data_IF_806154518245
#
_entry.id   IF_806154518245
#
_cell.length_a   1.000
_cell.length_b   1.000
_cell.length_c   1.000
_cell.angle_alpha   90.00
_cell.angle_beta   90.00
_cell.angle_gamma   90.00
#
_symmetry.space_group_name_H-M   'P 1'
#
loop_
_entity.id
_entity.type
_entity.pdbx_description
1 polymer ?
#
# COMPACT_ATOMS: atom_id res chain seq x y z
N UNK A 1 -22.03 -8.85 -19.78
CA UNK A 1 -23.73 -8.12 -19.46
C UNK A 1 -24.19 -9.34 -18.32
N UNK A 2 -25.02 -8.84 -17.58
CA UNK A 2 -25.65 -9.56 -16.82
C UNK A 2 -26.99 -9.39 -16.85
N UNK A 3 -27.88 -9.81 -16.36
CA UNK A 3 -29.59 -9.64 -16.68
C UNK A 3 -30.08 -8.42 -16.18
N UNK A 4 -29.03 -8.43 -14.85
CA UNK A 4 -29.35 -7.32 -14.03
C UNK A 4 -29.21 -5.87 -14.41
N UNK A 5 -27.41 -5.85 -15.37
CA UNK A 5 -27.23 -4.90 -16.14
C UNK A 5 -28.26 -4.66 -17.26
N UNK A 6 -28.24 -5.48 -18.16
CA UNK A 6 -29.83 -5.56 -19.38
C UNK A 6 -31.11 -4.76 -19.02
N UNK A 7 -31.67 -5.48 -17.49
CA UNK A 7 -32.94 -4.56 -16.91
C UNK A 7 -32.58 -3.14 -16.53
N UNK A 8 -31.20 -2.55 -16.19
CA UNK A 8 -30.86 -1.46 -15.97
C UNK A 8 -30.59 -0.75 -17.48
N UNK A 9 -29.96 -1.46 -18.02
CA UNK A 9 -30.29 -0.52 -19.30
C UNK A 9 -31.40 -0.42 -20.19
N UNK A 10 -32.25 -1.54 -19.93
CA UNK A 10 -33.68 -1.56 -20.60
C UNK A 10 -34.74 -0.64 -20.26
N UNK A 11 -34.46 -0.44 -18.92
CA UNK A 11 -35.04 0.72 -18.24
C UNK A 11 -34.95 2.25 -18.87
N UNK A 12 -33.53 2.25 -18.73
CA UNK A 12 -32.97 3.19 -19.47
C UNK A 12 -33.12 3.88 -20.54
N UNK A 13 -33.72 2.84 -21.25
CA UNK A 13 -33.85 3.00 -23.17
C UNK A 13 -35.43 3.45 -22.72
N UNK A 14 -36.16 2.72 -22.13
CA UNK A 14 -37.47 3.40 -22.09
C UNK A 14 -37.86 4.98 -21.86
N UNK A 15 -36.61 5.40 -20.92
CA UNK A 15 -36.46 6.89 -20.86
C UNK A 15 -36.15 7.47 -21.97
N UNK A 16 -34.81 6.87 -22.86
CA UNK A 16 -33.73 7.48 -24.07
C UNK A 16 -35.87 7.85 -24.87
N UNK A 17 -35.91 6.68 -25.43
CA UNK A 17 -37.17 5.85 -26.38
C UNK A 17 -38.36 7.29 -25.77
N UNK A 18 -38.60 7.45 -24.65
CA UNK A 18 -39.83 8.06 -24.39
C UNK A 18 -39.17 9.57 -24.73
N UNK A 19 -38.47 10.20 -24.58
CA UNK A 19 -38.06 11.80 -24.31
C UNK A 19 -37.63 11.96 -25.97
N UNK A 20 -37.23 11.05 -26.78
CA UNK A 20 -36.92 11.08 -28.19
C UNK A 20 -38.09 10.87 -29.19
N UNK A 21 -39.37 10.01 -28.73
CA UNK A 21 -40.44 10.31 -29.05
C UNK A 21 -41.38 11.28 -28.95
N UNK A 22 -40.95 12.55 -28.37
CA UNK A 22 -41.59 13.89 -27.98
C UNK A 22 -41.29 14.92 -28.68
N UNK A 23 -41.90 15.65 -29.40
CA UNK A 23 -41.51 16.96 -29.94
C UNK A 23 -40.65 18.12 -29.57
N UNK A 24 -39.40 16.86 -29.62
CA UNK A 24 -38.26 17.94 -28.48
C UNK A 24 -37.54 18.07 -30.04
N UNK A 25 -36.23 19.35 -29.97
CA UNK A 25 -35.37 19.66 -30.81
C UNK A 25 -34.45 18.77 -30.41
N UNK A 26 -33.92 18.66 -29.76
CA UNK A 26 -32.94 18.09 -28.58
C UNK A 26 -32.50 16.63 -29.07
N UNK A 27 -33.24 15.87 -29.80
CA UNK A 27 -32.89 14.32 -29.40
C UNK A 27 -31.87 13.58 -29.21
N UNK A 28 -31.97 12.71 -28.58
CA UNK A 28 -31.01 12.01 -28.04
C UNK A 28 -30.39 10.53 -29.31
N UNK A 29 -31.45 10.79 -29.94
CA UNK A 29 -30.91 9.43 -30.64
C UNK A 29 -31.52 10.06 -31.96
N UNK A 30 -30.99 9.88 -33.16
CA UNK A 30 -31.46 9.66 -34.31
C UNK A 30 -31.40 8.93 -35.63
N UNK A 31 -32.07 8.48 -36.08
CA UNK A 31 -32.36 6.95 -37.19
C UNK A 31 -33.15 7.16 -37.82
N UNK A 32 -33.85 6.66 -38.61
CA UNK A 32 -34.74 6.82 -40.01
C UNK A 32 -35.31 5.44 -39.86
N UNK A 33 -34.55 4.14 -39.67
CA UNK A 33 -34.86 2.74 -39.55
C UNK A 33 -35.32 2.74 -37.96
N UNK A 34 -36.58 1.69 -37.88
CA UNK A 34 -37.31 1.23 -36.27
C UNK A 34 -36.15 0.77 -35.50
N UNK A 35 -35.75 -0.23 -36.42
CA UNK A 35 -34.43 -1.19 -35.75
C UNK A 35 -33.07 -1.00 -35.33
N UNK A 36 -32.43 0.50 -36.46
CA UNK A 36 -31.55 0.71 -36.36
C UNK A 36 -32.06 1.76 -34.64
N UNK A 37 -33.22 2.65 -34.75
CA UNK A 37 -33.76 3.17 -33.90
C UNK A 37 -33.38 2.57 -32.39
N UNK A 38 -34.43 1.66 -32.08
CA UNK A 38 -34.13 0.46 -30.98
C UNK A 38 -32.75 0.34 -30.30
N UNK A 39 -31.78 -0.07 -31.21
CA UNK A 39 -30.50 -0.20 -31.21
C UNK A 39 -29.52 1.04 -30.82
N UNK A 40 -29.65 1.68 -30.90
CA UNK A 40 -29.16 3.36 -31.03
C UNK A 40 -29.40 3.63 -29.45
N UNK A 41 -30.97 3.49 -29.17
CA UNK A 41 -31.49 4.00 -27.92
C UNK A 41 -30.77 3.20 -26.39
N UNK A 42 -30.59 1.86 -27.26
CA UNK A 42 -30.24 1.33 -26.47
C UNK A 42 -28.54 1.46 -25.95
N UNK A 43 -28.18 1.48 -27.06
CA UNK A 43 -26.33 1.69 -27.29
C UNK A 43 -26.19 2.90 -26.12
N UNK A 44 -27.11 4.26 -26.40
CA UNK A 44 -26.88 5.43 -25.71
C UNK A 44 -27.45 5.34 -24.12
N UNK A 45 -28.25 4.50 -23.95
CA UNK A 45 -28.48 3.98 -22.79
C UNK A 45 -27.46 3.39 -21.76
N UNK A 46 -26.79 2.72 -22.58
CA UNK A 46 -25.69 2.04 -22.10
C UNK A 46 -24.77 3.21 -21.40
N UNK A 47 -24.25 4.01 -22.66
CA UNK A 47 -23.18 5.06 -22.76
C UNK A 47 -24.18 6.39 -21.40
N UNK A 48 -25.08 6.37 -21.11
CA UNK A 48 -25.28 7.42 -20.44
C UNK A 48 -25.42 6.63 -18.53
N UNK A 49 -25.83 5.42 -18.39
CA UNK A 49 -25.63 4.98 -17.24
C UNK A 49 -24.02 4.52 -16.94
N UNK A 50 -22.96 4.03 -17.92
CA UNK A 50 -21.79 3.80 -17.89
C UNK A 50 -20.69 5.13 -17.98
N UNK A 51 -21.24 6.29 -17.98
CA UNK A 51 -20.56 7.65 -17.86
C UNK A 51 -20.10 7.70 -16.63
N UNK A 52 -18.44 8.07 -16.86
CA UNK A 52 -18.02 8.19 -15.17
C UNK A 52 -17.69 9.70 -14.88
N UNK A 53 -18.25 10.77 -15.90
CA UNK A 53 -17.94 12.07 -16.10
C UNK A 53 -19.23 12.78 -15.57
N UNK A 54 -20.17 12.11 -15.87
CA UNK A 54 -21.66 12.65 -15.55
C UNK A 54 -22.63 11.85 -14.87
N UNK A 55 -22.59 12.22 -13.57
CA UNK A 55 -24.29 11.30 -13.10
C UNK A 55 -25.29 11.03 -13.96
N UNK A 56 -25.93 10.08 -14.17
CA UNK A 56 -26.71 9.86 -14.91
C UNK A 56 -27.75 10.21 -14.15
N UNK A 57 -28.01 10.37 -12.92
CA UNK A 57 -29.36 10.57 -12.42
C UNK A 57 -30.13 12.17 -13.28
N UNK A 58 -29.26 13.05 -12.25
CA UNK A 58 -29.64 14.35 -12.83
C UNK A 58 -29.57 14.78 -14.10
N UNK A 59 -28.81 14.09 -15.03
CA UNK A 59 -28.93 14.16 -16.61
C UNK A 59 -30.16 13.52 -16.78
N UNK A 60 -30.34 12.10 -16.50
CA UNK A 60 -32.31 11.70 -16.82
C UNK A 60 -32.94 12.25 -16.38
N UNK A 61 -33.36 12.86 -15.39
CA UNK A 61 -33.91 13.90 -14.65
C UNK A 61 -34.39 15.13 -15.09
N UNK A 62 -33.20 15.35 -15.78
CA UNK A 62 -32.70 16.99 -16.37
C UNK A 62 -33.95 16.56 -17.81
N UNK A 63 -33.74 15.40 -18.54
CA UNK A 63 -34.44 14.92 -20.01
C UNK A 63 -35.98 14.45 -19.42
N UNK A 64 -36.02 13.83 -18.44
CA UNK A 64 -38.06 13.64 -18.25
C UNK A 64 -38.13 15.13 -18.39
N UNK A 65 -37.92 15.86 -17.24
CA UNK A 65 -38.65 17.23 -17.10
C UNK A 65 -38.58 17.99 -18.20
N UNK A 66 -37.41 18.04 -19.61
CA UNK A 66 -37.99 18.39 -20.53
C UNK A 66 -38.81 17.77 -21.35
N UNK A 67 -38.93 16.65 -21.46
CA UNK A 67 -40.22 15.98 -22.32
C UNK A 67 -41.71 15.20 -21.53
N UNK A 68 -41.55 16.23 -20.57
CA UNK A 68 -43.14 15.69 -19.36
C UNK A 68 -43.63 17.10 -19.54
N UNK A 69 -43.47 18.13 -20.06
CA UNK A 69 -44.21 19.62 -19.48
C UNK A 69 -46.05 19.73 -20.22
N UNK A 70 -46.12 20.24 -18.58
CA UNK A 70 -47.64 19.56 -18.75
C UNK A 70 -48.14 18.46 -18.41
N UNK A 71 -47.30 16.85 -18.05
CA UNK A 71 -48.35 15.86 -18.24
C UNK A 71 -47.87 15.37 -17.18
N UNK A 72 -47.86 15.62 -15.77
CA UNK A 72 -47.60 14.60 -14.55
C UNK A 72 -47.96 13.45 -14.30
N UNK A 73 -48.81 12.91 -14.83
CA UNK A 73 -49.27 11.34 -14.79
C UNK A 73 -48.28 10.53 -15.56
N UNK A 74 -47.01 11.24 -16.46
CA UNK A 74 -46.32 10.54 -17.21
C UNK A 74 -44.41 10.94 -16.68
N UNK A 75 -44.96 11.96 -16.35
CA UNK A 75 -44.02 12.68 -14.86
C UNK A 75 -43.21 11.53 -14.28
N UNK A 76 -44.58 11.41 -13.06
CA UNK A 76 -44.35 10.31 -11.94
C UNK A 76 -43.37 9.34 -12.55
N UNK A 77 -44.62 8.61 -13.61
CA UNK A 77 -43.74 7.06 -14.19
C UNK A 77 -42.41 6.76 -14.38
N UNK A 78 -42.28 8.44 -15.17
CA UNK A 78 -40.44 8.26 -15.62
C UNK A 78 -39.09 8.32 -14.61
N UNK A 79 -40.14 9.14 -13.43
CA UNK A 79 -39.34 9.31 -11.92
C UNK A 79 -39.53 7.70 -11.32
N UNK A 80 -40.07 7.11 -10.93
CA UNK A 80 -40.39 5.73 -10.81
C UNK A 80 -39.56 5.35 -11.26
N UNK A 81 -39.54 5.09 -12.88
CA UNK A 81 -38.53 3.98 -13.89
C UNK A 81 -37.28 4.75 -13.41
N UNK A 82 -36.41 5.96 -12.96
CA UNK A 82 -35.31 6.44 -12.95
C UNK A 82 -34.45 6.64 -11.70
N UNK A 83 -35.71 5.99 -10.52
CA UNK A 83 -35.68 5.66 -8.90
C UNK A 83 -34.99 4.27 -9.04
N UNK A 84 -35.91 3.45 -9.83
CA UNK A 84 -35.18 2.08 -9.47
C UNK A 84 -34.35 1.61 -10.65
N UNK A 85 -34.08 2.16 -11.62
CA UNK A 85 -32.79 2.52 -12.32
C UNK A 85 -31.55 2.65 -11.24
N UNK A 86 -31.57 3.89 -10.49
CA UNK A 86 -31.04 4.19 -9.09
C UNK A 86 -30.67 3.04 -8.23
N UNK A 87 -31.58 2.55 -7.94
CA UNK A 87 -31.69 1.19 -6.74
C UNK A 87 -31.41 0.07 -7.30
N UNK A 88 -31.46 -0.20 -8.17
CA UNK A 88 -30.90 -1.26 -9.62
C UNK A 88 -29.36 -1.13 -9.39
N UNK A 89 -28.91 0.30 -10.21
CA UNK A 89 -27.18 0.10 -9.63
C UNK A 89 -26.64 0.33 -8.52
N UNK A 90 -27.79 0.56 -7.85
CA UNK A 90 -26.68 0.54 -6.01
C UNK A 90 -26.61 -0.84 -5.55
N UNK A 91 -27.44 -1.67 -6.75
CA UNK A 91 -27.24 -3.20 -5.95
C UNK A 91 -26.06 -3.77 -7.19
N UNK A 92 -26.57 -3.45 -8.51
CA UNK A 92 -24.85 -4.13 -9.56
C UNK A 92 -23.67 -3.27 -9.26
N UNK A 93 -23.42 -2.43 -8.56
CA UNK A 93 -22.00 -2.05 -7.94
C UNK A 93 -21.60 -2.08 -6.74
N UNK A 94 -22.29 -3.03 -6.36
CA UNK A 94 -22.06 -3.82 -4.60
C UNK A 94 -20.31 -4.74 -5.42
N UNK A 95 -19.26 -4.94 -4.42
CA UNK A 95 -18.42 -5.59 -4.54
C UNK A 95 -18.60 -6.49 -3.49
N UNK A 96 -19.05 -7.14 -2.71
CA UNK A 96 -19.44 -7.75 -1.96
C UNK A 96 -20.63 -8.27 -2.13
N UNK A 97 -20.65 -10.03 -1.94
CA UNK A 97 -21.67 -11.44 -2.28
C UNK A 97 -22.89 -10.59 -1.04
N UNK A 98 -24.42 -10.44 -1.14
CA UNK A 98 -25.15 -10.49 -0.36
C UNK A 98 -25.27 -11.67 0.70
N UNK A 99 -25.82 -11.02 1.56
CA UNK A 99 -25.87 -11.86 2.62
C UNK A 99 -27.37 -12.81 2.43
N UNK A 100 -27.97 -14.28 2.97
CA UNK A 100 -29.08 -15.03 2.65
C UNK A 100 -30.35 -13.46 2.80
N UNK A 101 -30.51 -12.71 3.34
CA UNK A 101 -31.80 -12.04 4.26
C UNK A 101 -31.48 -11.09 3.13
N UNK A 102 -30.27 -10.12 2.50
CA UNK A 102 -30.12 -9.08 1.77
C UNK A 102 -30.83 -9.85 0.43
N UNK A 103 -29.90 -11.03 -0.35
CA UNK A 103 -30.73 -11.71 -1.07
C UNK A 103 -31.99 -11.93 -1.32
N UNK A 104 -32.81 -12.48 -0.17
CA UNK A 104 -33.93 -12.66 -0.04
C UNK A 104 -34.48 -11.66 -0.14
N UNK A 105 -34.31 -10.14 0.20
CA UNK A 105 -35.14 -8.87 0.13
C UNK A 105 -34.69 -8.28 -1.28
N UNK A 106 -33.55 -8.27 -1.38
CA UNK A 106 -33.32 -7.63 -2.89
C UNK A 106 -34.33 -8.55 -4.15
N UNK A 107 -34.45 -10.04 -3.81
CA UNK A 107 -35.35 -11.08 -4.72
C UNK A 107 -36.79 -10.64 -4.36
N UNK A 108 -37.27 -9.97 -3.33
CA UNK A 108 -38.48 -9.62 -3.44
C UNK A 108 -38.92 -8.39 -3.92
N UNK A 109 -38.04 -7.29 -4.31
CA UNK A 109 -38.32 -6.08 -4.11
C UNK A 109 -38.05 -5.97 -5.72
N UNK A 110 -37.17 -7.08 -6.12
CA UNK A 110 -37.34 -7.18 -7.95
C UNK A 110 -38.19 -8.00 -8.15
N UNK A 111 -38.68 -8.73 -8.03
CA UNK A 111 -40.67 -9.26 -7.95
C UNK A 111 -41.85 -8.39 -7.63
N UNK A 112 -41.51 -7.30 -7.02
CA UNK A 112 -43.11 -6.56 -6.69
C UNK A 112 -42.76 -5.54 -8.06
N UNK A 113 -41.22 -5.40 -8.20
CA UNK A 113 -41.18 -4.52 -9.49
C UNK A 113 -41.97 -5.33 -10.76
N UNK A 114 -42.00 -6.14 -10.86
CA UNK A 114 -42.27 -6.66 -12.06
C UNK A 114 -43.85 -7.06 -11.99
N UNK A 115 -44.02 -7.22 -10.60
CA UNK A 115 -45.75 -7.21 -10.50
C UNK A 115 -46.69 -6.21 -10.93
N UNK A 116 -45.55 -4.74 -10.39
CA UNK A 116 -45.95 -3.40 -10.79
C UNK A 116 -45.74 -2.80 -12.09
N UNK A 117 -45.21 -3.59 -12.49
CA UNK A 117 -45.31 -3.44 -13.67
C UNK A 117 -46.17 -4.07 -14.85
N UNK A 118 -46.40 -5.42 -14.92
CA UNK A 118 -47.58 -5.66 -15.29
C UNK A 118 -49.16 -5.26 -14.49
N UNK A 119 -48.73 -5.06 -13.45
CA UNK A 119 -50.16 -4.38 -12.97
C UNK A 119 -50.71 -2.83 -13.71
N UNK A 120 -49.53 -2.01 -14.03
CA UNK A 120 -49.39 -0.84 -14.52
C UNK A 120 -49.81 -0.94 -16.21
N UNK A 121 -49.61 -2.28 -16.59
CA UNK A 121 -50.01 -2.71 -18.32
C UNK A 121 -51.50 -2.77 -18.18
N UNK A 122 -52.23 -3.53 -17.42
CA UNK A 122 -53.05 -4.03 -16.97
C UNK A 122 -54.22 -2.74 -16.56
N UNK A 123 -53.68 -1.95 -16.27
CA UNK A 123 -55.00 -0.80 -15.60
C UNK A 123 -54.53 0.49 -16.49
N UNK A 124 -56.34 0.54 -16.55
CA UNK A 124 -56.40 1.90 -17.19
C UNK A 124 -55.92 3.52 -17.07
N UNK A 125 -55.68 4.33 -17.99
CA UNK A 125 -55.20 5.52 -18.19
C UNK A 125 -56.55 6.19 -17.18
N UNK A 126 -55.79 7.29 -16.55
CA UNK A 126 -56.41 7.86 -15.23
C UNK A 126 -57.28 6.63 -14.45
N UNK A 127 -56.96 5.92 -14.13
CA UNK A 127 -56.80 4.80 -12.52
C UNK A 127 -55.41 4.81 -11.89
N UNK A 128 -55.50 4.69 -11.03
CA UNK A 128 -54.16 4.12 -9.98
C UNK A 128 -53.94 3.10 -9.82
N UNK A 129 -52.63 2.90 -9.66
CA UNK A 129 -51.91 1.62 -9.20
C UNK A 129 -50.92 2.32 -8.10
N UNK A 130 -50.84 1.30 -7.09
CA UNK A 130 -50.30 1.80 -5.99
C UNK A 130 -48.80 0.99 -5.63
N UNK A 131 -47.64 1.73 -6.69
CA UNK A 131 -46.49 0.46 -7.18
C UNK A 131 -45.48 1.06 -6.05
N UNK A 132 -44.96 -0.04 -6.05
CA UNK A 132 -43.72 -0.13 -4.73
C UNK A 132 -41.99 0.76 -5.25
N UNK A 133 -41.69 1.61 -4.66
CA UNK A 133 -40.70 2.09 -4.90
C UNK A 133 -39.91 1.73 -3.70
N UNK A 134 -38.46 1.28 -4.86
CA UNK A 134 -37.56 0.45 -3.64
C UNK A 134 -36.40 1.98 -3.70
N UNK A 135 -35.55 1.33 -2.11
CA UNK A 135 -34.95 1.95 -1.87
C UNK A 135 -34.00 1.54 -0.99
N UNK A 136 -32.78 1.69 -0.46
CA UNK A 136 -32.09 1.41 0.41
C UNK A 136 -32.32 1.68 1.79
N UNK A 137 -33.34 2.64 2.37
CA UNK A 137 -33.56 2.98 2.61
C UNK A 137 -35.49 2.41 3.43
N UNK A 138 -35.46 1.59 2.96
CA UNK A 138 -36.73 0.82 2.38
C UNK A 138 -37.77 1.21 1.20
N UNK A 139 -38.73 0.22 1.74
CA UNK A 139 -39.59 0.52 0.10
C UNK A 139 -40.89 2.06 0.75
N UNK A 140 -40.91 2.14 -0.40
CA UNK A 140 -42.29 3.39 -0.66
C UNK A 140 -43.32 2.90 -1.41
N UNK A 141 -45.01 3.78 -1.28
CA UNK A 141 -45.32 3.19 -2.38
C UNK A 141 -45.58 4.67 -2.88
N UNK A 142 -46.05 4.65 -4.34
CA UNK A 142 -46.04 5.70 -5.25
C UNK A 142 -47.50 5.39 -6.10
N UNK A 143 -48.33 6.34 -6.15
CA UNK A 143 -49.88 6.13 -7.09
C UNK A 143 -49.00 6.33 -8.30
N UNK A 144 -49.29 5.56 -9.37
CA UNK A 144 -48.77 5.75 -10.31
C UNK A 144 -50.17 5.53 -11.02
N UNK A 145 -50.23 6.27 -12.64
CA UNK A 145 -51.64 6.06 -13.68
C UNK A 145 -51.37 4.78 -14.45
N UNK A 146 -52.34 4.08 -14.55
CA UNK A 146 -52.54 2.62 -15.85
C UNK A 146 -52.01 3.27 -16.99
N UNK A 147 -51.49 1.95 -17.39
CA UNK A 147 -50.92 2.47 -18.89
C UNK A 147 -51.51 1.79 -20.17
N UNK A 148 -52.77 1.26 -19.67
CA UNK A 148 -53.40 0.54 -20.53
C UNK A 148 -54.57 1.83 -21.23
N UNK A 149 -55.07 1.84 -22.73
CA UNK A 149 -55.39 2.87 -23.36
C UNK A 149 -57.13 2.58 -23.12
N UNK A 150 -57.92 3.34 -22.57
CA UNK A 150 -59.47 3.60 -22.66
C UNK A 150 -60.42 3.30 -24.42
N UNK A 151 -59.54 4.01 -25.41
CA UNK A 151 -60.29 4.59 -26.81
C UNK A 151 -59.82 3.14 -27.64
N UNK A 152 -61.44 3.12 -28.43
CA UNK A 152 -61.50 1.71 -29.63
C UNK A 152 -60.32 2.78 -30.38
N UNK A 153 -59.58 3.69 -31.04
CA UNK A 153 -58.82 4.39 -31.63
C UNK A 153 -57.34 4.30 -31.21
N UNK A 154 -56.25 3.73 -31.22
CA UNK A 154 -54.93 3.54 -30.98
C UNK A 154 -54.29 2.56 -30.74
N UNK A 155 -53.43 1.69 -30.06
CA UNK A 155 -53.04 0.65 -30.03
C UNK A 155 -53.50 0.04 -28.72
N UNK A 156 -53.61 -0.41 -27.84
CA UNK A 156 -53.71 -1.08 -26.84
C UNK A 156 -53.24 -0.42 -25.22
N UNK A 157 -52.05 -0.22 -25.48
CA UNK A 157 -50.70 0.47 -24.86
C UNK A 157 -50.89 1.67 -25.10
N UNK A 158 -50.60 2.54 -23.83
CA UNK A 158 -50.02 4.16 -23.89
C UNK A 158 -48.42 4.20 -24.92
N UNK A 159 -47.59 5.16 -25.43
CA UNK A 159 -46.23 5.11 -26.04
C UNK A 159 -45.44 4.22 -24.79
N UNK A 160 -45.88 4.90 -23.54
CA UNK A 160 -45.06 4.21 -22.44
C UNK A 160 -45.40 2.75 -21.94
N UNK A 161 -46.35 2.53 -22.31
CA UNK A 161 -46.47 1.20 -21.98
C UNK A 161 -46.47 0.16 -22.87
N UNK A 162 -46.05 0.81 -24.50
CA UNK A 162 -45.56 0.11 -25.37
C UNK A 162 -44.10 0.09 -25.49
N UNK A 163 -43.79 0.79 -24.89
CA UNK A 163 -42.20 1.21 -24.27
C UNK A 163 -41.68 0.57 -23.31
N UNK A 164 -42.28 0.06 -22.53
CA UNK A 164 -41.99 -0.85 -21.14
C UNK A 164 -42.22 -2.42 -22.00
N UNK A 165 -43.21 -2.57 -22.44
CA UNK A 165 -42.91 -4.06 -23.30
C UNK A 165 -41.99 -4.15 -24.33
N UNK A 166 -41.78 -3.16 -25.04
CA UNK A 166 -40.66 -3.56 -26.42
C UNK A 166 -39.55 -3.69 -25.65
N UNK A 167 -38.88 -2.84 -24.85
CA UNK A 167 -37.24 -2.86 -23.96
C UNK A 167 -37.88 -3.32 -22.79
N UNK A 168 -38.52 -3.54 -21.67
CA UNK A 168 -38.25 -4.54 -20.86
C UNK A 168 -38.76 -5.89 -20.49
N UNK A 169 -40.32 -6.06 -20.58
CA UNK A 169 -40.23 -7.24 -20.75
C UNK A 169 -40.01 -8.05 -21.41
N UNK A 170 -39.77 -7.50 -23.34
CA UNK A 170 -39.94 -8.53 -24.81
C UNK A 170 -38.00 -9.03 -24.14
N UNK A 171 -37.21 -8.23 -23.83
CA UNK A 171 -35.80 -8.43 -23.50
C UNK A 171 -35.34 -9.40 -22.07
N UNK A 172 -36.50 -9.20 -21.72
CA UNK A 172 -36.15 -10.21 -19.98
C UNK A 172 -37.04 -11.56 -20.33
N UNK A 173 -37.63 -11.68 -21.31
CA UNK A 173 -38.59 -12.61 -21.56
C UNK A 173 -40.05 -12.93 -21.04
N UNK A 174 -40.50 -11.62 -20.47
CA UNK A 174 -41.52 -11.71 -19.76
C UNK A 174 -42.78 -11.17 -20.90
N UNK A 175 -44.08 -11.54 -20.47
CA UNK A 175 -45.04 -11.22 -21.31
C UNK A 175 -46.44 -10.32 -19.72
N UNK A 176 -47.55 -9.91 -20.01
CA UNK A 176 -48.28 -9.03 -19.48
C UNK A 176 -49.40 -9.88 -19.02
N UNK A 177 -48.96 -11.53 -19.22
CA UNK A 177 -50.23 -12.53 -18.71
C UNK A 177 -49.42 -13.62 -17.98
N UNK A 178 -48.05 -13.21 -17.52
CA UNK A 178 -47.18 -14.02 -16.36
C UNK A 178 -47.69 -14.07 -15.29
N UNK A 179 -47.68 -15.00 -14.68
CA UNK A 179 -48.11 -15.30 -13.16
C UNK A 179 -47.14 -14.69 -12.45
N UNK A 180 -47.70 -14.36 -10.72
CA UNK A 180 -46.59 -14.01 -9.46
C UNK A 180 -45.47 -15.12 -9.88
N UNK A 181 -46.09 -16.54 -10.02
CA UNK A 181 -44.76 -17.39 -9.81
C UNK A 181 -43.59 -17.31 -10.90
N UNK A 182 -44.31 -17.28 -11.80
CA UNK A 182 -43.40 -16.72 -13.35
C UNK A 182 -42.39 -15.63 -13.17
N UNK A 183 -43.04 -14.12 -12.68
CA UNK A 183 -42.32 -13.72 -12.07
C UNK A 183 -41.11 -13.20 -11.30
N UNK A 184 -41.99 -14.34 -10.13
CA UNK A 184 -40.80 -14.32 -9.13
C UNK A 184 -39.79 -15.20 -9.39
N UNK A 185 -39.63 -16.31 -10.56
CA UNK A 185 -38.35 -17.34 -10.77
C UNK A 185 -37.99 -16.36 -11.89
N UNK A 186 -38.34 -15.16 -12.56
CA UNK A 186 -37.58 -14.76 -13.84
C UNK A 186 -36.73 -13.77 -12.46
N UNK A 187 -37.14 -12.56 -11.42
CA UNK A 187 -36.59 -11.95 -10.46
C UNK A 187 -35.52 -13.36 -9.54
N UNK A 188 -35.78 -14.39 -9.56
CA UNK A 188 -34.71 -15.33 -8.43
C UNK A 188 -33.47 -15.45 -9.54
N UNK A 189 -33.93 -15.54 -10.91
CA UNK A 189 -32.89 -16.10 -11.94
C UNK A 189 -31.97 -14.99 -12.14
N UNK A 190 -32.27 -13.80 -12.18
CA UNK A 190 -31.82 -12.36 -11.91
C UNK A 190 -31.06 -12.01 -10.99
N UNK A 191 -31.27 -12.77 -9.97
CA UNK A 191 -30.38 -12.08 -8.12
C UNK A 191 -29.94 -13.54 -8.07
N UNK A 192 -29.47 -14.98 -8.12
CA UNK A 192 -28.60 -15.55 -8.38
C UNK A 192 -27.53 -15.83 -9.79
N UNK A 193 -27.83 -15.01 -10.61
CA UNK A 193 -27.12 -15.09 -11.49
C UNK A 193 -25.74 -13.92 -11.14
N UNK A 194 -26.60 -12.67 -10.35
CA UNK A 194 -25.71 -11.41 -9.95
C UNK A 194 -25.09 -11.88 -8.54
N UNK A 195 -25.33 -12.56 -7.61
CA UNK A 195 -24.82 -13.10 -6.55
C UNK A 195 -23.84 -14.24 -7.10
N UNK A 196 -23.79 -14.68 -8.05
CA UNK A 196 -23.02 -15.99 -8.28
C UNK A 196 -21.23 -14.89 -9.51
N UNK A 197 -22.00 -13.97 -9.82
CA UNK A 197 -20.84 -13.15 -10.60
C UNK A 197 -20.24 -12.60 -9.43
N UNK A 198 -21.01 -11.65 -8.06
CA UNK A 198 -20.01 -11.03 -7.11
C UNK A 198 -18.98 -12.27 -6.49
N UNK A 199 -19.47 -13.45 -6.53
CA UNK A 199 -19.27 -14.57 -5.56
C UNK A 199 -17.74 -14.70 -5.96
N UNK A 200 -17.89 -15.10 -7.49
CA UNK A 200 -16.86 -15.47 -8.52
C UNK A 200 -15.44 -13.88 -8.73
N UNK A 201 -16.24 -12.67 -8.66
CA UNK A 201 -14.98 -11.83 -8.16
C UNK A 201 -14.43 -11.93 -6.92
N UNK A 202 -15.40 -12.16 -5.76
CA UNK A 202 -14.56 -12.09 -4.43
C UNK A 202 -13.54 -13.77 -4.88
N UNK A 203 -14.04 -14.24 -5.27
CA UNK A 203 -13.13 -15.37 -5.29
C UNK A 203 -11.60 -15.19 -6.27
N UNK A 204 -11.42 -14.37 -7.15
CA UNK A 204 -10.56 -13.95 -8.27
C UNK A 204 -9.88 -12.95 -7.53
N UNK A 205 -10.41 -12.31 -6.63
CA UNK A 205 -9.29 -11.65 -5.86
C UNK A 205 -8.71 -11.91 -4.83
N UNK A 206 -9.36 -12.81 -4.29
CA UNK A 206 -8.70 -14.04 -3.65
C UNK A 206 -7.42 -14.28 -3.94
N UNK A 207 -7.87 -15.36 -4.76
CA UNK A 207 -6.54 -16.01 -5.69
C UNK A 207 -5.70 -15.07 -6.05
N UNK A 208 -5.91 -13.67 -6.70
CA UNK A 208 -4.62 -12.93 -6.90
C UNK A 208 -4.02 -12.43 -5.78
N UNK A 209 -4.48 -12.35 -4.55
CA UNK A 209 -3.87 -11.99 -3.43
C UNK A 209 -2.66 -12.96 -2.81
N UNK A 210 -3.37 -14.63 -2.57
CA UNK A 210 -2.95 -15.83 -2.54
C UNK A 210 -1.39 -15.80 -3.49
N UNK A 211 -1.69 -15.32 -4.60
CA UNK A 211 -0.22 -15.11 -5.83
C UNK A 211 0.43 -14.44 -5.69
N UNK A 212 0.10 -12.88 -5.46
CA UNK A 212 1.04 -11.91 -4.94
C UNK A 212 1.53 -12.23 -3.41
N UNK A 213 1.18 -12.94 -2.55
CA UNK A 213 1.76 -13.11 -1.07
C UNK A 213 2.62 -14.28 -1.48
N UNK A 214 2.32 -15.59 -2.60
CA UNK A 214 3.48 -16.18 -2.63
C UNK A 214 4.73 -15.82 -3.73
N UNK A 215 4.47 -14.66 -4.85
CA UNK A 215 5.44 -13.94 -5.51
C UNK A 215 6.19 -13.42 -4.16
N UNK A 216 5.88 -12.47 -3.35
CA UNK A 216 6.82 -11.68 -2.05
C UNK A 216 7.25 -12.95 -1.31
N UNK A 217 6.40 -13.90 -1.10
CA UNK A 217 7.20 -14.88 -0.09
C UNK A 217 8.92 -15.60 -1.26
N UNK A 218 8.58 -15.63 -2.51
CA UNK A 218 9.39 -15.60 -2.94
C UNK A 218 10.77 -15.18 -3.17
N UNK A 219 10.23 -14.03 -3.52
CA UNK A 219 11.22 -12.65 -3.64
C UNK A 219 12.05 -13.01 -2.59
N UNK A 220 11.31 -12.47 -1.49
CA UNK A 220 12.27 -12.97 0.62
C UNK A 220 12.96 -14.05 0.08
N UNK A 221 12.24 -14.83 -0.41
CA UNK A 221 13.54 -16.50 0.02
C UNK A 221 14.69 -16.47 -0.87
N UNK A 222 14.71 -15.81 -2.20
CA UNK A 222 15.63 -15.58 -3.39
C UNK A 222 16.45 -14.56 -2.39
N UNK A 223 16.24 -13.37 -2.21
CA UNK A 223 16.90 -12.53 -1.25
C UNK A 223 17.66 -12.91 0.05
N UNK A 224 16.87 -14.08 0.60
CA UNK A 224 17.33 -14.66 1.88
C UNK A 224 18.73 -15.17 1.48
N UNK A 225 18.54 -16.41 0.41
CA UNK A 225 19.71 -17.40 -0.58
C UNK A 225 20.89 -16.30 -0.77
N UNK A 226 20.49 -15.01 -1.95
CA UNK A 226 21.94 -14.52 -2.08
C UNK A 226 22.35 -13.92 -0.97
N UNK A 227 21.55 -13.24 0.35
CA UNK A 227 22.82 -12.99 1.62
C UNK A 227 23.87 -13.48 2.38
N UNK A 228 22.31 -15.35 2.15
CA UNK A 228 23.82 -15.96 2.92
C UNK A 228 24.85 -16.45 1.80
N UNK A 229 24.33 -16.56 0.45
CA UNK A 229 25.90 -16.47 -0.05
C UNK A 229 26.44 -15.63 0.29
N UNK A 230 26.45 -14.60 0.21
CA UNK A 230 27.42 -12.98 0.42
C UNK A 230 28.11 -13.71 1.70
N UNK A 231 27.45 -13.87 2.40
CA UNK A 231 28.15 -14.55 4.09
C UNK A 231 29.15 -15.23 3.99
N UNK A 232 28.38 -16.53 3.33
CA UNK A 232 29.70 -17.54 2.78
C UNK A 232 31.05 -16.87 2.40
N UNK A 233 30.33 -16.47 1.10
CA UNK A 233 31.92 -16.25 0.42
C UNK A 233 32.21 -15.13 1.11
N UNK A 234 31.95 -14.10 2.33
CA UNK A 234 32.97 -13.17 2.82
C UNK A 234 33.68 -14.15 4.15
N UNK A 235 32.87 -14.86 5.10
CA UNK A 235 33.48 -16.27 5.79
C UNK A 235 34.48 -16.60 5.37
N UNK A 236 34.27 -16.78 4.13
CA UNK A 236 35.48 -17.83 3.20
C UNK A 236 36.71 -16.92 2.90
N UNK A 237 36.44 -15.34 2.48
CA UNK A 237 38.00 -14.56 2.33
C UNK A 237 38.16 -14.41 3.99
N UNK A 238 37.72 -14.07 4.98
CA UNK A 238 37.94 -13.92 6.03
C UNK A 238 38.79 -14.93 6.69
N UNK A 239 38.22 -16.32 6.10
CA UNK A 239 39.36 -17.34 6.35
C UNK A 239 40.21 -17.80 5.87
N UNK A 240 40.80 -16.84 4.70
CA UNK A 240 42.17 -16.71 3.74
C UNK A 240 42.54 -16.03 4.11
N UNK A 241 42.31 -15.12 5.00
CA UNK A 241 43.38 -13.70 5.28
C UNK A 241 43.62 -14.27 6.80
N UNK A 242 43.19 -15.12 7.59
CA UNK A 242 43.84 -15.68 8.71
C UNK A 242 44.75 -16.56 8.30
N UNK A 243 44.60 -17.36 7.41
CA UNK A 243 45.31 -18.21 6.98
C UNK A 243 46.72 -17.50 6.78
N UNK A 244 46.65 -16.74 5.84
CA UNK A 244 47.77 -15.81 5.81
C UNK A 244 48.52 -15.27 6.91
N UNK A 245 47.43 -14.71 7.69
CA UNK A 245 48.55 -14.01 9.29
C UNK A 245 48.83 -15.32 9.78
N UNK A 246 48.74 -16.22 9.96
CA UNK A 246 49.24 -17.21 10.83
C UNK A 246 50.15 -17.54 10.12
N UNK A 247 50.84 -17.42 8.59
CA UNK A 247 51.45 -18.10 7.95
C UNK A 247 52.80 -16.58 8.05
N UNK A 248 52.61 -15.69 8.04
CA UNK A 248 53.15 -14.60 8.48
C UNK A 248 53.75 -14.58 9.98
N UNK A 249 52.96 -15.01 10.75
CA UNK A 249 53.57 -15.03 12.06
C UNK A 249 54.38 -16.21 12.41
N UNK A 250 54.06 -17.77 11.36
CA UNK A 250 54.96 -18.01 12.06
C UNK A 250 56.25 -17.53 11.35
N UNK A 251 56.47 -17.33 9.93
CA UNK A 251 57.43 -16.93 9.78
C UNK A 251 58.72 -15.95 10.58
N UNK A 252 57.83 -14.72 11.23
CA UNK A 252 58.38 -13.96 12.19
C UNK A 252 58.57 -14.62 13.28
N UNK A 253 58.20 -15.53 13.66
CA UNK A 253 58.17 -16.59 15.11
C UNK A 253 59.32 -17.14 15.10
N UNK A 254 59.68 -17.47 13.77
CA UNK A 254 61.03 -18.23 13.25
C UNK A 254 62.28 -17.83 13.23
N UNK A 255 61.89 -16.24 12.25
CA UNK A 255 62.66 -15.19 12.37
C UNK A 255 63.60 -15.04 13.77
N UNK A 256 62.85 -14.57 14.65
CA UNK A 256 62.62 -14.31 16.06
C UNK A 256 63.63 -15.15 16.55
N UNK A 257 63.12 -16.69 16.27
CA UNK A 257 63.99 -18.18 16.97
C UNK A 257 65.60 -18.07 16.29
N UNK A 258 65.55 -17.69 15.35
CA UNK A 258 67.05 -17.58 14.15
C UNK A 258 67.89 -16.73 15.59
N UNK A 259 67.36 -15.04 15.39
CA UNK A 259 68.05 -14.27 15.95
C UNK A 259 68.12 -14.50 17.85
N UNK A 260 67.33 -15.14 18.40
CA UNK A 260 67.70 -15.32 19.54
C UNK A 260 69.00 -16.44 19.94
N UNK A 261 69.11 -17.44 18.92
CA UNK A 261 69.97 -18.36 18.76
C UNK A 261 71.64 -17.50 18.41
N UNK A 262 71.42 -16.72 17.62
CA UNK A 262 72.57 -15.70 17.41
C UNK A 262 72.92 -14.81 18.68
N UNK A 263 71.67 -14.01 19.45
CA UNK A 263 72.21 -13.68 20.69
C UNK A 263 72.79 -14.39 21.45
N UNK A 264 72.49 -15.71 21.85
CA UNK A 264 72.96 -16.70 22.24
C UNK A 264 74.53 -16.94 22.16
N UNK A 265 74.72 -17.34 20.72
CA UNK A 265 76.07 -17.20 20.29
C UNK A 265 76.83 -15.89 20.45
N UNK A 266 76.34 -15.21 20.20
CA UNK A 266 77.35 -14.04 20.45
C UNK A 266 77.49 -13.33 22.38
N UNK A 267 76.82 -13.68 22.98
CA UNK A 267 76.71 -13.62 24.38
C UNK A 267 77.76 -14.93 24.87
N UNK A 268 78.05 -15.93 24.40
CA UNK A 268 78.75 -17.17 24.13
C UNK A 268 80.13 -16.15 24.42
N UNK A 269 80.63 -15.98 22.85
CA UNK A 269 81.79 -15.94 22.56
C UNK A 269 81.76 -14.36 24.06
N UNK A 270 81.35 -13.24 24.26
CA UNK A 270 81.72 -12.30 24.96
C UNK A 270 81.75 -13.06 26.71
N UNK A 271 80.99 -13.86 26.73
CA UNK A 271 81.44 -14.82 28.16
C UNK A 271 83.06 -15.41 28.27
N UNK A 272 83.28 -15.80 26.82
CA UNK A 272 84.86 -16.43 26.85
C UNK A 272 86.23 -15.31 26.72
N UNK A 273 85.46 -14.13 26.02
CA UNK A 273 86.59 -12.94 25.76
C UNK A 273 86.19 -12.25 27.48
N UNK A 274 84.96 -12.09 28.21
CA UNK A 274 85.21 -11.81 29.75
C UNK A 274 86.01 -12.57 30.31
N UNK A 275 86.19 -14.40 30.19
CA UNK A 275 86.96 -15.21 31.06
C UNK A 275 88.38 -15.03 31.35
N UNK A 276 88.84 -14.62 29.66
CA UNK A 276 90.06 -14.71 29.09
C UNK A 276 90.74 -12.91 29.84
N UNK A 277 89.71 -11.95 30.05
CA UNK A 277 90.10 -10.88 30.26
C UNK A 277 90.18 -10.83 31.83
N UNK A 278 89.41 -11.37 32.34
CA UNK A 278 89.67 -11.65 34.20
C UNK A 278 90.81 -12.57 34.17
N UNK A 279 91.33 -13.59 33.83
CA UNK A 279 92.64 -14.59 33.76
C UNK A 279 93.58 -13.43 33.32
N UNK A 280 93.72 -12.61 32.76
CA UNK A 280 95.09 -11.73 32.49
C UNK A 280 94.27 -10.52 33.81
N UNK A 281 93.63 -10.06 33.98
CA UNK A 281 93.25 -8.73 35.28
C UNK A 281 94.26 -9.74 36.64
N UNK A 282 93.72 -11.27 36.63
CA UNK A 282 94.40 -11.58 37.85
C UNK A 282 95.50 -12.39 37.96
N UNK A 283 96.26 -12.40 36.30
CA UNK A 283 97.83 -12.39 36.56
C UNK A 283 98.86 -10.87 36.44
N UNK A 284 97.94 -9.69 35.98
CA UNK A 284 98.78 -8.59 36.14
C UNK A 284 98.23 -8.32 37.52
N UNK A 285 97.12 -8.25 38.22
CA UNK A 285 97.35 -8.70 39.52
C UNK A 285 98.43 -9.01 40.56
N UNK A 286 98.43 -10.20 40.26
CA UNK A 286 99.08 -10.84 40.76
C UNK A 286 101.06 -10.58 40.40
N UNK A 287 101.20 -9.99 39.32
CA UNK A 287 102.42 -9.39 38.45
C UNK A 287 102.58 -8.01 39.59
N UNK A 288 101.73 -7.54 40.05
CA UNK A 288 101.43 -6.15 40.68
C UNK A 288 101.69 -6.60 41.78
N UNK A 289 101.08 -7.40 43.01
CA UNK A 289 101.56 -7.63 44.21
C UNK A 289 103.07 -7.99 44.51
N UNK A 290 103.77 -8.75 43.41
CA UNK A 290 105.19 -9.10 43.49
C UNK A 290 105.61 -7.78 43.61
N UNK A 291 105.54 -6.86 42.89
CA UNK A 291 106.03 -5.62 42.54
C UNK A 291 106.08 -4.74 43.97
N UNK A 292 104.64 -4.95 44.33
CA UNK A 292 104.39 -4.27 45.64
C UNK A 292 105.88 -5.04 46.96
N UNK A 293 106.06 -6.03 46.79
CA UNK A 293 106.99 -6.62 47.44
C UNK A 293 108.55 -6.35 46.94
N UNK A 294 108.68 -6.22 46.35
CA UNK A 294 110.36 -5.55 46.44
C UNK A 294 110.30 -4.32 46.22
N UNK A 295 109.07 -3.39 47.00
CA UNK A 295 109.42 -1.65 46.71
C UNK A 295 109.09 -1.15 48.11
N UNK A 296 109.75 -1.93 48.83
CA UNK A 296 109.90 -1.21 50.64
C UNK A 296 111.19 -0.54 50.97
N UNK A 297 111.48 0.61 51.67
CA UNK A 297 112.52 0.96 51.47
C UNK A 297 113.48 2.33 51.24
N UNK A 298 112.67 3.93 50.90
CA UNK A 298 113.44 4.49 51.71
C UNK A 298 112.35 5.88 51.40
N UNK A 299 112.92 7.19 52.15
CA UNK A 299 112.17 8.39 52.25
C UNK A 299 112.36 9.31 51.99
N UNK A 300 111.26 10.31 51.16
CA UNK A 300 111.15 12.06 51.88
C UNK A 300 112.35 12.79 50.96
N UNK A 301 111.89 14.16 50.88
CA UNK A 301 110.74 14.80 50.94
C UNK A 301 110.30 16.33 49.58
N UNK A 302 109.46 16.64 49.83
CA UNK A 302 109.19 18.15 49.31
C UNK A 302 109.29 18.91 47.78
N UNK A 303 108.13 19.00 46.89
CA UNK A 303 108.32 20.94 46.84
C UNK A 303 106.84 20.87 45.74
N UNK A 304 105.84 21.88 46.21
CA UNK A 304 104.54 22.07 45.81
C UNK A 304 105.26 23.47 44.77
N UNK A 305 104.09 23.68 43.32
CA UNK A 305 103.00 24.86 43.53
C UNK A 305 102.04 24.11 42.59
N UNK A 306 100.91 24.45 42.70
CA UNK A 306 99.98 25.45 43.06
C UNK A 306 100.00 26.07 41.46
N UNK A 307 98.78 26.79 41.28
CA UNK A 307 97.97 27.29 39.76
C UNK A 307 97.21 26.53 39.28
N UNK A 308 95.83 25.83 38.62
CA UNK A 308 94.63 27.31 38.50
C UNK A 308 94.06 26.76 37.92
N UNK A 309 92.95 27.57 38.32
CA UNK A 309 91.56 27.88 37.70
C UNK A 309 91.34 27.64 35.97
N UNK A 310 89.52 27.51 35.59
CA UNK A 310 88.60 27.39 35.48
C UNK A 310 87.97 26.53 34.39
N UNK A 311 86.86 26.02 34.11
CA UNK A 311 85.28 26.38 35.01
C UNK A 311 83.95 26.89 33.87
N UNK A 312 82.88 26.16 34.50
CA UNK A 312 81.83 26.78 33.66
C UNK A 312 81.58 26.30 32.29
N UNK A 313 80.13 26.26 31.07
CA UNK A 313 78.62 25.55 31.97
C UNK A 313 77.88 26.05 30.89
N UNK A 314 76.51 25.52 30.83
CA UNK A 314 75.00 26.02 30.43
C UNK A 314 75.38 24.86 28.98
N UNK A 315 74.42 24.73 28.36
CA UNK A 315 72.87 24.38 28.35
C UNK A 315 72.55 23.15 27.62
N UNK A 316 70.84 22.60 28.02
CA UNK A 316 69.60 23.33 28.12
C UNK A 316 69.10 21.89 28.70
N UNK A 317 67.86 22.29 28.99
CA UNK A 317 66.71 21.58 29.12
C UNK A 317 65.73 20.62 27.68
N UNK A 318 64.98 19.39 27.42
CA UNK A 318 64.10 19.18 28.68
C UNK A 318 63.83 17.59 29.20
N UNK A 319 63.57 17.20 29.98
CA UNK A 319 61.66 16.93 30.40
C UNK A 319 61.24 16.54 29.28
N UNK A 320 60.40 15.12 29.82
CA UNK A 320 60.03 14.74 31.28
C UNK A 320 59.54 13.17 30.99
N UNK A 321 60.10 12.48 31.78
CA UNK A 321 58.84 11.16 32.21
C UNK A 321 58.30 12.12 33.74
N UNK A 322 56.91 11.21 33.97
CA UNK A 322 56.47 9.82 34.38
C UNK A 322 55.34 9.37 33.56
N UNK A 323 54.94 7.96 33.64
CA UNK A 323 55.28 6.70 34.21
C UNK A 323 53.97 6.71 35.22
N UNK A 324 52.96 5.38 35.43
CA UNK A 324 52.26 5.09 36.51
C UNK A 324 50.51 5.98 35.77
N UNK A 325 49.40 5.29 35.77
CA UNK A 325 49.11 4.05 36.10
C UNK A 325 47.68 3.72 36.53
N UNK A 326 47.03 2.34 36.36
CA UNK A 326 45.64 1.44 36.55
C UNK A 326 44.61 2.32 36.25
N UNK A 327 43.96 0.71 35.65
CA UNK A 327 42.33 0.53 35.94
C UNK A 327 41.06 1.03 35.25
N UNK A 328 40.85 0.47 34.20
CA UNK A 328 39.27 -0.37 34.35
C UNK A 328 38.36 1.14 33.12
N UNK A 329 37.69 0.19 32.77
CA UNK A 329 35.82 0.04 32.56
C UNK A 329 35.60 0.73 31.02
N UNK A 330 34.77 -0.26 30.49
CA UNK A 330 34.26 -0.19 29.34
C UNK A 330 32.94 0.71 29.57
N UNK A 331 32.05 1.14 28.82
CA UNK A 331 32.07 1.73 27.41
C UNK A 331 30.90 2.61 27.15
N UNK A 332 31.33 3.77 25.82
CA UNK A 332 31.06 4.75 25.46
C UNK A 332 30.81 4.28 23.66
N UNK A 333 29.76 4.11 22.95
CA UNK A 333 28.33 4.77 22.49
C UNK A 333 28.33 6.16 22.14
N UNK A 334 28.03 6.20 20.79
CA UNK A 334 27.62 7.79 20.79
C UNK A 334 26.79 7.73 19.93
N UNK A 335 25.65 8.30 20.66
CA UNK A 335 24.28 8.36 20.23
C UNK A 335 24.16 10.37 19.42
N UNK A 336 23.69 10.06 18.53
CA UNK A 336 23.81 11.33 17.92
C UNK A 336 22.20 11.88 17.82
N UNK A 337 22.22 12.37 19.09
CA UNK A 337 21.40 14.06 19.42
C UNK A 337 20.94 14.33 17.70
N UNK A 338 19.42 15.03 17.85
CA UNK A 338 18.66 15.18 18.65
C UNK A 338 16.71 15.25 17.99
N UNK A 339 15.91 15.21 18.84
CA UNK A 339 14.40 15.25 18.23
C UNK A 339 14.28 16.63 19.04
N UNK A 340 13.06 17.18 18.48
CA UNK A 340 12.13 18.12 19.61
C UNK A 340 10.90 18.19 18.24
N UNK A 341 9.44 17.54 18.77
CA UNK A 341 8.55 18.24 18.89
C UNK A 341 8.03 19.53 19.75
N UNK A 342 7.28 20.48 19.34
CA UNK A 342 6.57 20.97 20.12
C UNK A 342 5.09 21.41 19.73
N UNK A 343 4.43 20.78 20.48
CA UNK A 343 3.20 21.47 20.96
C UNK A 343 3.04 22.80 21.63
N UNK A 344 1.91 23.40 20.82
CA UNK A 344 1.67 24.85 21.48
C UNK A 344 0.23 25.10 21.08
N UNK A 345 -0.41 25.17 22.35
CA UNK A 345 -2.01 25.33 22.48
C UNK A 345 -2.44 27.31 22.22
N UNK A 346 -3.56 26.98 22.44
CA UNK A 346 -4.60 28.04 23.13
C UNK A 346 -4.59 29.75 22.35
N UNK A 347 -5.84 30.22 22.33
CA UNK A 347 -6.34 31.76 21.99
C UNK A 347 -6.50 31.69 20.98
N UNK A 348 -7.66 32.75 20.82
CA UNK A 348 -8.72 33.04 21.16
C UNK A 348 -9.21 34.28 20.65
N UNK A 349 -10.27 33.97 19.46
CA UNK A 349 -11.24 36.08 19.41
C UNK A 349 -12.54 34.82 18.62
N UNK A 350 -13.79 35.01 18.84
CA UNK A 350 -14.59 36.28 19.32
C UNK A 350 -14.37 37.23 17.95
N UNK A 351 -15.52 37.92 17.36
CA UNK A 351 -16.73 37.86 17.93
C UNK A 351 -18.18 38.34 17.13
N UNK A 352 -19.22 37.66 16.93
CA UNK A 352 -20.67 38.48 17.06
C UNK A 352 -21.08 38.43 15.46
N UNK A 353 -22.04 38.45 14.89
CA UNK A 353 -23.45 38.81 14.99
C UNK A 353 -24.50 37.87 13.74
N UNK A 354 -26.05 37.38 14.42
CA UNK A 354 -26.97 37.90 14.94
C UNK A 354 -27.90 38.01 13.23
N UNK A 355 -28.66 37.66 13.72
CA UNK A 355 -30.38 37.34 12.79
C UNK A 355 -30.83 36.94 12.74
N UNK A 356 -31.55 36.44 13.97
CA UNK A 356 -32.70 36.07 14.31
C UNK A 356 -34.00 36.86 14.25
N UNK A 357 -34.93 36.85 13.37
CA UNK A 357 -36.23 37.54 13.25
C UNK A 357 -37.47 36.38 12.37
N UNK A 358 -38.04 35.82 12.87
CA UNK A 358 -39.43 36.03 12.86
C UNK A 358 -40.33 36.33 11.68
N UNK A 359 -40.61 35.01 11.22
CA UNK A 359 -42.23 35.26 11.27
C UNK A 359 -42.66 33.83 11.19
#
# INVERSE_FOLDING_TARGET
MTRLEELIYSLATVIVRYHDSQDIRDKLVVAVDPTALKKKSHERAIEIIQDTKIDYFPYLEGRISACTKGYHGREEFLFFVLNEIRFLKEQLDRKTPFEEKELQTFHEQLTQLFIDFRQLLNIKKGFKHSATLNSSKGAKTQELSGLLNDRMIGGKYCNSGQLLIEEVLFVLHMTTEDSNAELKEIASNICLEHQTQLENQREKLKKANEDSEKEINKSELDKLKTSSEVQKSESEAQRLEIEKLKESLEMHKSESEAHILELQETNKKQLVTIEQLTQELEKTKTELQKAQTEALIRRYPTYNPLFGLAGLQMLQRQGTNPQTGTNRFFPSIQPTNSPSQTLSTDQEAEESRHGSTIE
#
